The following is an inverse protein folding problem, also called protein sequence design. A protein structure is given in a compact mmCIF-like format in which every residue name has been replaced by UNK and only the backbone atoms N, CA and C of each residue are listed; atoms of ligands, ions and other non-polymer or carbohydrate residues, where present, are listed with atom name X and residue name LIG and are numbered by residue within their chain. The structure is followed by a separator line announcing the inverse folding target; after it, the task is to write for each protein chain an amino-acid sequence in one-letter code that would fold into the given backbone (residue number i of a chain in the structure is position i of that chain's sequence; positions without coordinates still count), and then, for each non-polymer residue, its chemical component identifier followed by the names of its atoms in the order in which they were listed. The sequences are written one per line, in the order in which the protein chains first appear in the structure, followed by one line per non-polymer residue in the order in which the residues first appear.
data_IF_085917639895
#
_entry.id   IF_085917639895
#
_cell.length_a   1.000
_cell.length_b   1.000
_cell.length_c   1.000
_cell.angle_alpha   90.00
_cell.angle_beta   90.00
_cell.angle_gamma   90.00
#
_symmetry.space_group_name_H-M   'P 1'
#
loop_
_entity.id
_entity.type
_entity.pdbx_description
1 polymer ?
#
# COMPACT_ATOMS: atom_id res chain seq x y z
N UNK A 1 16.84 -31.52 -40.40
CA UNK A 1 18.15 -31.60 -39.22
C UNK A 1 17.31 -30.72 -38.11
N UNK A 2 16.26 -30.54 -37.71
CA UNK A 2 15.53 -29.78 -36.76
C UNK A 2 16.22 -29.07 -35.32
N UNK A 3 16.15 -27.61 -35.35
CA UNK A 3 17.04 -27.08 -34.97
C UNK A 3 16.13 -26.87 -33.02
N UNK A 4 16.47 -27.59 -32.09
CA UNK A 4 16.14 -27.31 -30.89
C UNK A 4 15.78 -25.82 -30.52
N UNK A 5 14.92 -25.41 -29.77
CA UNK A 5 14.86 -24.05 -29.27
C UNK A 5 15.71 -23.73 -27.98
N UNK A 6 17.00 -23.24 -28.33
CA UNK A 6 17.97 -22.59 -27.21
C UNK A 6 16.45 -21.94 -26.47
N UNK A 7 16.14 -22.58 -24.87
CA UNK A 7 15.90 -21.92 -23.90
C UNK A 7 17.04 -21.41 -23.09
N UNK A 8 16.83 -19.88 -23.36
CA UNK A 8 18.21 -19.14 -23.07
C UNK A 8 18.03 -19.22 -21.73
N UNK A 9 19.30 -18.84 -20.52
CA UNK A 9 18.93 -19.04 -18.84
C UNK A 9 18.26 -17.76 -18.33
N UNK A 10 17.08 -18.39 -17.54
CA UNK A 10 15.96 -18.28 -17.02
C UNK A 10 16.79 -16.83 -16.03
N UNK A 11 16.05 -15.57 -16.38
CA UNK A 11 16.67 -14.56 -16.52
C UNK A 11 15.64 -14.24 -14.50
N UNK A 12 17.02 -14.26 -13.14
CA UNK A 12 16.43 -14.03 -12.19
C UNK A 12 15.35 -13.39 -11.94
N UNK A 13 14.40 -13.80 -10.97
CA UNK A 13 13.06 -12.67 -10.97
C UNK A 13 13.42 -11.38 -10.24
N UNK A 14 13.34 -10.08 -11.19
CA UNK A 14 13.27 -9.00 -11.07
C UNK A 14 13.08 -8.86 -9.66
N UNK A 15 14.18 -8.49 -8.40
CA UNK A 15 13.40 -7.86 -7.17
C UNK A 15 12.75 -6.75 -7.44
N UNK A 16 11.19 -6.51 -7.99
CA UNK A 16 10.96 -5.08 -7.60
C UNK A 16 10.75 -4.23 -6.85
N UNK A 17 11.16 -3.37 -6.33
CA UNK A 17 11.58 -2.20 -4.96
C UNK A 17 10.18 -1.96 -5.26
N UNK A 18 8.94 -1.76 -4.32
CA UNK A 18 8.33 -1.42 -4.15
C UNK A 18 8.25 0.14 -4.14
N UNK A 19 9.26 0.81 -3.77
CA UNK A 19 8.93 2.27 -3.83
C UNK A 19 10.19 2.79 -5.35
N UNK A 20 10.49 1.95 -6.25
CA UNK A 20 11.64 2.23 -7.39
C UNK A 20 10.46 3.21 -8.03
N UNK A 21 11.44 4.52 -8.32
CA UNK A 21 11.14 6.02 -8.85
C UNK A 21 10.21 6.77 -8.71
N UNK A 22 9.60 6.33 -7.18
CA UNK A 22 8.83 7.18 -6.40
C UNK A 22 9.78 8.86 -5.87
N UNK A 23 9.60 9.74 -5.80
CA UNK A 23 9.79 11.08 -5.48
C UNK A 23 10.03 10.56 -3.55
N UNK A 24 10.89 11.51 -2.94
CA UNK A 24 10.77 11.44 -1.43
C UNK A 24 9.10 12.13 -0.32
N UNK A 25 9.20 12.62 -1.14
CA UNK A 25 7.95 12.87 -0.90
C UNK A 25 6.54 12.09 -0.82
N UNK A 26 6.13 11.03 -2.14
CA UNK A 26 5.11 10.51 -2.37
C UNK A 26 6.03 9.46 -1.47
N UNK A 27 6.89 8.93 -1.42
CA UNK A 27 7.20 7.62 -0.16
C UNK A 27 6.99 7.81 1.75
N UNK A 28 6.73 9.41 1.48
CA UNK A 28 6.51 9.68 3.00
C UNK A 28 4.87 9.55 3.25
N UNK A 29 4.40 10.20 2.21
CA UNK A 29 2.38 9.67 1.72
C UNK A 29 1.98 8.28 1.29
N UNK A 30 3.35 7.53 0.92
CA UNK A 30 2.95 6.21 1.16
C UNK A 30 3.13 5.93 2.25
N UNK A 31 3.76 5.43 2.73
CA UNK A 31 3.89 5.38 4.08
C UNK A 31 2.73 5.66 5.47
N UNK A 32 2.36 6.53 5.16
CA UNK A 32 1.02 7.69 6.18
C UNK A 32 0.29 6.12 6.33
N UNK A 33 -0.51 5.62 6.15
CA UNK A 33 -1.28 4.23 6.74
C UNK A 33 -0.78 3.58 7.56
N UNK A 34 0.36 3.41 7.38
CA UNK A 34 1.85 2.85 8.53
C UNK A 34 1.15 3.51 9.75
N UNK A 35 1.20 4.68 9.85
CA UNK A 35 0.73 5.07 11.26
C UNK A 35 -0.23 4.55 12.02
N UNK A 36 -1.28 3.32 11.68
CA UNK A 36 -2.27 2.66 12.17
C UNK A 36 -1.78 1.19 12.66
N UNK A 37 -0.57 0.88 12.56
CA UNK A 37 0.26 0.02 13.20
C UNK A 37 0.29 0.42 14.63
N UNK A 38 0.45 1.48 14.79
CA UNK A 38 0.95 1.81 16.37
C UNK A 38 0.00 2.14 17.20
N UNK A 39 -1.20 2.40 16.48
CA UNK A 39 -2.81 2.61 17.32
C UNK A 39 -3.61 1.11 17.17
N UNK A 40 -3.58 0.54 16.11
CA UNK A 40 -4.13 -0.59 16.26
C UNK A 40 -3.44 -1.99 16.40
N UNK A 41 -2.16 -2.14 16.13
CA UNK A 41 -1.54 -3.03 16.68
C UNK A 41 -1.50 -3.85 15.11
N UNK A 42 -2.00 -5.73 15.29
CA UNK A 42 -1.87 -5.83 14.08
C UNK A 42 -2.86 -5.59 13.23
N UNK A 43 -4.47 -5.67 13.48
CA UNK A 43 -5.38 -5.21 12.70
C UNK A 43 -4.83 -3.93 11.88
N UNK A 44 -4.30 -3.11 12.41
CA UNK A 44 -4.28 -1.34 12.24
C UNK A 44 -2.88 -1.61 11.47
N UNK A 45 -2.17 -2.62 12.02
CA UNK A 45 -0.98 -3.09 10.61
C UNK A 45 -1.65 -3.92 9.57
N UNK A 46 -2.38 -4.71 9.09
CA UNK A 46 -3.12 -5.08 8.05
C UNK A 46 -3.48 -4.35 7.41
N UNK A 47 -4.59 -3.02 7.55
CA UNK A 47 -5.14 -2.11 7.02
C UNK A 47 -3.60 -1.13 6.34
N UNK A 48 -3.04 -0.47 7.46
CA UNK A 48 -1.99 0.26 7.27
C UNK A 48 -0.95 -0.29 6.18
N UNK A 49 -0.97 -1.73 5.71
CA UNK A 49 -0.06 -2.27 5.20
C UNK A 49 -0.99 -2.12 3.87
N UNK A 50 -1.99 -2.35 3.29
CA UNK A 50 -2.82 -2.33 2.57
C UNK A 50 -3.50 -0.92 2.03
N UNK A 51 -3.03 -0.27 2.98
CA UNK A 51 -3.73 1.45 2.87
C UNK A 51 -1.83 2.14 1.69
N UNK A 52 -0.38 1.17 2.02
CA UNK A 52 0.42 1.44 1.77
C UNK A 52 0.64 1.33 0.53
N UNK A 53 0.08 0.16 -0.03
CA UNK A 53 0.07 -0.68 -1.49
C UNK A 53 -0.85 -0.27 -2.42
N UNK A 54 -1.52 0.57 -2.07
CA UNK A 54 -2.71 1.42 -2.30
C UNK A 54 -2.04 2.79 -2.78
N UNK A 55 -1.11 3.51 -1.97
CA UNK A 55 -0.39 4.27 -2.12
C UNK A 55 0.43 4.82 -3.05
N UNK A 56 0.90 3.17 -3.07
CA UNK A 56 2.45 3.28 -3.83
C UNK A 56 1.63 2.95 -5.50
N UNK A 57 0.64 2.45 -5.56
CA UNK A 57 0.24 2.62 -6.87
C UNK A 57 -0.19 3.57 -7.23
N UNK A 58 -1.16 4.01 -6.63
CA UNK A 58 -1.58 5.68 -7.17
C UNK A 58 -0.51 6.71 -7.09
N UNK A 59 0.61 6.14 -6.70
CA UNK A 59 2.20 7.34 -6.11
C UNK A 59 3.00 6.99 -8.05
N UNK A 60 2.62 5.94 -8.31
CA UNK A 60 3.24 5.64 -9.80
C UNK A 60 2.16 5.96 -11.25
N UNK A 61 0.72 6.24 -10.59
CA UNK A 61 0.01 6.84 -12.02
C UNK A 61 0.40 8.11 -12.48
N UNK A 62 -0.57 8.38 -13.86
CA UNK A 62 0.20 9.91 -13.91
C UNK A 62 -0.78 10.93 -13.93
N UNK A 63 -1.43 10.81 -12.46
CA UNK A 63 -2.43 11.81 -11.96
C UNK A 63 -1.32 13.28 -12.08
N UNK A 64 -1.62 14.51 -12.06
CA UNK A 64 -1.14 15.60 -11.34
C UNK A 64 -0.95 15.43 -10.53
N UNK A 65 0.17 16.28 -9.69
CA UNK A 65 0.57 16.19 -8.53
C UNK A 65 -0.22 16.65 -7.53
N UNK A 66 -1.67 17.54 -7.53
CA UNK A 66 -2.52 17.46 -6.18
C UNK A 66 -3.63 16.97 -6.82
N UNK A 67 -3.41 15.84 -7.11
CA UNK A 67 -4.61 14.50 -7.99
C UNK A 67 -4.26 13.60 -7.22
N UNK A 68 -2.20 13.22 -7.47
CA UNK A 68 -1.80 12.51 -6.61
C UNK A 68 -1.53 12.32 -4.95
N UNK A 69 -1.87 13.73 -4.72
CA UNK A 69 -2.01 13.94 -2.46
C UNK A 69 -3.04 13.89 -2.37
N UNK A 70 -4.50 14.29 -3.33
CA UNK A 70 -5.42 14.42 -2.49
C UNK A 70 -6.24 12.73 -2.64
N UNK A 71 -5.34 11.88 -3.55
CA UNK A 71 -5.86 10.63 -3.59
C UNK A 71 -5.11 9.44 -2.66
N UNK A 72 -3.66 9.77 -2.38
CA UNK A 72 -2.91 9.16 -1.74
C UNK A 72 -3.24 9.88 0.19
N UNK A 73 -4.07 10.91 0.50
CA UNK A 73 -4.51 11.11 2.12
C UNK A 73 -5.96 10.54 1.24
N UNK A 74 -6.92 10.41 0.53
CA UNK A 74 -8.28 9.60 0.37
C UNK A 74 -7.86 8.29 1.19
N UNK A 75 -6.94 7.57 0.34
CA UNK A 75 -6.88 6.05 1.03
C UNK A 75 -6.61 6.56 2.17
N UNK A 76 -5.53 7.45 3.11
CA UNK A 76 -5.38 7.03 4.39
C UNK A 76 -6.26 7.17 5.31
N UNK A 77 -6.97 8.21 4.83
CA UNK A 77 -8.58 8.58 5.21
C UNK A 77 -9.54 7.37 5.66
N UNK A 78 -9.58 6.70 4.07
CA UNK A 78 -10.32 5.52 4.42
C UNK A 78 -9.94 4.24 4.62
N UNK A 79 -8.68 3.92 4.81
CA UNK A 79 -8.04 3.59 5.75
C UNK A 79 -8.52 3.63 7.52
N UNK A 80 -8.20 4.53 8.24
CA UNK A 80 -8.69 5.15 9.36
C UNK A 80 -9.93 5.30 9.11
N UNK A 81 -11.22 5.19 8.72
CA UNK A 81 -12.22 4.75 8.73
C UNK A 81 -12.58 3.99 9.13
N UNK A 82 -11.82 2.66 8.19
CA UNK A 82 -12.48 1.18 8.04
C UNK A 82 -11.68 0.87 9.58
N UNK A 83 -10.25 1.22 9.84
CA UNK A 83 -9.98 1.10 11.23
C UNK A 83 -11.06 1.00 12.70
N UNK A 84 -11.34 2.23 13.00
CA UNK A 84 -12.08 2.99 13.36
C UNK A 84 -13.86 1.92 13.45
N UNK A 85 -13.75 2.10 12.28
CA UNK A 85 -15.24 0.79 12.09
C UNK A 85 -15.16 -0.40 12.99
N UNK A 86 -14.00 -1.37 12.39
CA UNK A 86 -13.52 -2.74 13.13
C UNK A 86 -13.20 -2.29 14.25
N UNK A 87 -12.85 -1.06 15.11
CA UNK A 87 -12.82 -1.15 16.50
C UNK A 87 -13.57 -0.74 17.11
N UNK A 88 -14.44 0.11 16.36
CA UNK A 88 -16.23 0.01 16.93
C UNK A 88 -17.08 -1.02 17.04
N UNK A 89 -16.73 -2.05 16.09
CA UNK A 89 -17.24 -3.37 15.93
C UNK A 89 -17.02 -3.86 17.08
N UNK A 90 -15.78 -3.99 17.11
CA UNK A 90 -15.24 -4.49 18.32
C UNK A 90 -15.24 -4.67 19.86
N UNK A 91 -15.80 -3.48 19.61
CA UNK A 91 -15.76 -3.05 21.11
C UNK A 91 -17.50 -3.06 21.66
N UNK A 92 -18.00 -3.07 20.33
CA UNK A 92 -19.33 -3.27 20.88
C UNK A 92 -19.92 -5.06 21.04
N UNK A 93 -18.95 -5.65 20.24
CA UNK A 93 -19.34 -7.06 20.64
C UNK A 93 -18.22 -7.51 21.95
N UNK A 94 -17.59 -6.79 22.50
CA UNK A 94 -16.86 -7.28 24.15
C UNK A 94 -17.72 -6.95 25.31
N UNK A 95 -18.05 -5.32 24.53
CA UNK A 95 -19.05 -5.27 26.02
C UNK A 95 -20.48 -5.20 26.12
N UNK A 96 -20.89 -5.81 24.84
CA UNK A 96 -22.74 -5.80 24.58
C UNK A 96 -22.93 -7.15 24.74
#
# INVERSE_FOLDING_TARGET
MSKSPQVGPLAPPAKKKLFEGLAPWQVVLSLLPLGLVFIGGAIGGGLGALGMVLNVKIAKTQLPTAGKVAAMLGVTLAAAVVFLVIAGLLTNAVNG
#
